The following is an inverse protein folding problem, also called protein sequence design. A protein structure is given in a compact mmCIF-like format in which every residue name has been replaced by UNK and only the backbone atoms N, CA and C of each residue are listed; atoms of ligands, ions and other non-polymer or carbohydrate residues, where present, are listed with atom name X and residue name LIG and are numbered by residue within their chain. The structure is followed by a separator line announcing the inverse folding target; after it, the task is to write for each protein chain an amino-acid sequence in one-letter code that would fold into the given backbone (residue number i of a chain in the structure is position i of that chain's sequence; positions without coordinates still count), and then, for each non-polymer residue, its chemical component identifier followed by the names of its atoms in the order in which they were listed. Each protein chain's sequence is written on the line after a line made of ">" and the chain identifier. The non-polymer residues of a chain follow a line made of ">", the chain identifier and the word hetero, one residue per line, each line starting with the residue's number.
data_IF_831959379742
#
_entry.id   IF_831959379742
#
_cell.length_a   1.000
_cell.length_b   1.000
_cell.length_c   1.000
_cell.angle_alpha   90.00
_cell.angle_beta   90.00
_cell.angle_gamma   90.00
#
_symmetry.space_group_name_H-M   'P 1'
#
loop_
_entity.id
_entity.type
_entity.pdbx_description
1 polymer ?
#
# COMPACT_ATOMS: atom_id res chain seq x y z
N UNK A 1 -21.87 29.91 -11.46
CA UNK A 1 -22.16 28.94 -10.61
C UNK A 1 -22.12 27.67 -11.38
N UNK A 2 -23.17 27.13 -12.41
CA UNK A 2 -23.46 26.01 -13.15
C UNK A 2 -22.26 25.58 -13.03
N UNK A 3 -20.81 26.47 -14.01
CA UNK A 3 -19.96 25.91 -14.28
C UNK A 3 -19.11 25.85 -12.59
N UNK A 4 -18.99 26.53 -11.92
CA UNK A 4 -18.48 26.07 -10.28
C UNK A 4 -18.60 24.95 -10.06
N UNK A 5 -19.74 24.39 -10.15
CA UNK A 5 -20.32 23.01 -9.25
C UNK A 5 -19.22 21.77 -10.50
N UNK A 6 -19.51 22.06 -11.76
CA UNK A 6 -18.54 21.11 -12.80
C UNK A 6 -17.05 20.94 -12.23
N UNK A 7 -16.83 22.78 -11.78
CA UNK A 7 -15.21 22.08 -11.57
C UNK A 7 -15.21 21.62 -10.13
N UNK A 8 -15.72 21.64 -9.59
CA UNK A 8 -15.71 21.14 -8.25
C UNK A 8 -15.76 19.09 -8.26
N UNK A 9 -16.79 19.21 -9.11
CA UNK A 9 -16.51 17.36 -9.06
C UNK A 9 -15.57 16.56 -9.92
N UNK A 10 -14.65 17.79 -10.90
CA UNK A 10 -13.47 17.23 -11.43
C UNK A 10 -12.65 17.05 -10.79
N UNK A 11 -12.27 17.97 -9.43
CA UNK A 11 -11.24 18.19 -9.04
C UNK A 11 -11.45 17.33 -7.89
N UNK A 12 -12.65 16.48 -7.20
CA UNK A 12 -12.72 15.74 -6.60
C UNK A 12 -12.43 13.80 -7.11
N UNK A 13 -12.76 13.84 -8.51
CA UNK A 13 -12.19 12.12 -9.05
C UNK A 13 -10.75 12.30 -9.17
N UNK A 14 -10.04 13.87 -9.96
CA UNK A 14 -8.85 13.09 -9.26
C UNK A 14 -7.92 13.18 -7.70
N UNK A 15 -8.72 14.16 -6.66
CA UNK A 15 -8.02 13.29 -5.53
C UNK A 15 -8.05 12.06 -5.18
N UNK A 16 -9.52 11.36 -5.46
CA UNK A 16 -9.59 10.21 -5.02
C UNK A 16 -8.48 9.06 -5.84
N UNK A 17 -8.30 9.56 -7.30
CA UNK A 17 -7.36 8.81 -7.93
C UNK A 17 -5.93 8.69 -8.18
N UNK A 18 -5.34 9.80 -7.14
CA UNK A 18 -4.34 10.40 -6.46
C UNK A 18 -3.88 9.01 -5.94
N UNK A 19 -4.41 8.59 -4.97
CA UNK A 19 -3.98 7.49 -3.47
C UNK A 19 -4.11 6.35 -3.73
N UNK A 20 -4.18 5.83 -4.51
CA UNK A 20 -4.16 3.87 -4.96
C UNK A 20 -2.98 3.54 -5.75
N UNK A 21 -2.19 2.33 -5.14
CA UNK A 21 -1.53 1.97 -6.17
C UNK A 21 -1.94 1.17 -7.30
N UNK A 22 -1.55 0.44 -8.12
CA UNK A 22 -2.10 0.01 -9.10
C UNK A 22 -2.44 -1.42 -8.80
N UNK A 23 -3.49 -2.44 -9.39
CA UNK A 23 -3.90 -3.56 -9.34
C UNK A 23 -2.21 -4.91 -9.10
N UNK A 24 -1.65 -4.57 -10.22
CA UNK A 24 -0.37 -5.25 -10.32
C UNK A 24 0.64 -4.94 -8.83
N UNK A 25 0.95 -4.24 -8.40
CA UNK A 25 1.80 -3.17 -7.73
C UNK A 25 1.42 -4.27 -6.13
N UNK A 26 0.01 -4.05 -6.19
CA UNK A 26 -0.86 -4.23 -4.76
C UNK A 26 -0.18 -6.40 -4.69
N UNK A 27 -0.65 -6.71 -5.62
CA UNK A 27 -0.40 -8.19 -5.92
C UNK A 27 0.68 -8.54 -5.90
N UNK A 28 1.99 -7.96 -5.94
CA UNK A 28 3.22 -7.76 -6.34
C UNK A 28 3.75 -7.80 -4.91
N UNK A 29 3.17 -7.04 -3.70
CA UNK A 29 3.24 -6.62 -2.46
C UNK A 29 3.00 -7.84 -2.10
N UNK A 30 1.52 -8.67 -2.14
CA UNK A 30 1.28 -9.57 -1.45
C UNK A 30 2.02 -10.56 -1.32
N UNK A 31 2.31 -11.14 -2.69
CA UNK A 31 3.46 -12.26 -2.77
C UNK A 31 4.14 -12.10 -2.41
N UNK A 32 5.37 -10.78 -2.52
CA UNK A 32 6.29 -11.04 -2.25
C UNK A 32 6.12 -11.56 -0.23
N UNK A 33 5.27 -10.84 0.22
CA UNK A 33 5.09 -11.22 1.73
C UNK A 33 4.83 -12.48 1.82
N UNK A 34 3.79 -13.17 1.59
CA UNK A 34 3.46 -14.26 1.38
C UNK A 34 4.65 -15.33 1.30
N UNK A 35 5.25 -14.97 0.28
CA UNK A 35 6.90 -15.90 -0.10
C UNK A 35 7.76 -15.89 1.01
N UNK A 36 7.74 -15.35 2.02
CA UNK A 36 8.86 -14.99 3.01
C UNK A 36 7.37 -15.94 4.42
N UNK A 37 6.62 -16.72 4.04
CA UNK A 37 6.12 -17.10 5.07
C UNK A 37 6.62 -18.24 6.05
N UNK A 38 7.11 -17.96 7.49
CA UNK A 38 7.45 -18.64 8.41
C UNK A 38 7.37 -18.58 9.32
N UNK A 39 6.66 -19.64 10.50
CA UNK A 39 6.43 -19.30 12.13
C UNK A 39 5.63 -19.29 12.44
N UNK A 40 4.41 -18.87 11.56
CA UNK A 40 3.23 -18.38 12.06
C UNK A 40 2.23 -19.39 11.23
N UNK A 41 0.83 -19.07 11.31
CA UNK A 41 0.12 -20.05 10.54
C UNK A 41 0.01 -19.28 9.37
N UNK A 42 -0.75 -19.77 8.35
CA UNK A 42 -1.18 -19.47 7.37
C UNK A 42 -2.33 -18.35 7.20
N UNK A 43 -3.49 -17.99 7.85
CA UNK A 43 -4.32 -17.46 8.59
C UNK A 43 -3.79 -16.14 8.91
N UNK A 44 -2.46 -16.26 9.34
CA UNK A 44 -1.90 -14.87 10.11
C UNK A 44 -1.25 -14.18 8.95
N UNK A 45 -0.58 -15.21 8.22
CA UNK A 45 -0.16 -14.30 7.22
C UNK A 45 -0.58 -14.03 5.92
N UNK A 46 -1.33 -14.37 5.90
CA UNK A 46 -2.91 -14.21 4.87
C UNK A 46 -3.14 -12.69 5.74
N UNK A 47 -3.67 -12.54 6.73
CA UNK A 47 -4.00 -11.13 6.84
C UNK A 47 -2.52 -10.11 7.22
N UNK A 48 -1.58 -10.49 7.41
CA UNK A 48 -0.91 -9.76 7.47
C UNK A 48 -0.03 -9.11 6.46
N UNK A 49 -0.02 -10.01 5.49
CA UNK A 49 0.17 -9.18 4.20
C UNK A 49 -0.98 -8.78 3.24
N UNK A 50 -2.10 -9.06 3.48
CA UNK A 50 -2.92 -8.13 2.92
C UNK A 50 -2.94 -6.61 3.73
N UNK A 51 -2.65 -6.96 4.54
CA UNK A 51 -2.64 -5.53 5.86
C UNK A 51 -1.78 -4.62 5.07
N UNK A 52 -0.30 -5.25 5.33
CA UNK A 52 0.92 -4.62 4.40
C UNK A 52 0.34 -3.77 2.82
N UNK A 53 -0.17 -4.88 1.88
CA UNK A 53 -0.37 -4.19 1.22
C UNK A 53 -1.81 -3.40 0.57
N UNK A 54 -2.43 -3.20 1.39
CA UNK A 54 -3.28 -2.14 1.86
C UNK A 54 -2.81 -0.89 2.54
N UNK A 55 -1.71 -1.05 3.23
CA UNK A 55 -0.97 0.59 4.14
C UNK A 55 -0.52 1.21 2.73
N UNK A 56 0.19 0.32 1.85
CA UNK A 56 0.74 0.81 0.69
C UNK A 56 0.19 1.34 -0.17
N UNK A 57 -1.14 0.85 -0.59
CA UNK A 57 -2.29 0.90 -1.21
C UNK A 57 -2.88 2.76 -0.86
N UNK A 58 -2.63 3.07 0.84
CA UNK A 58 -3.66 3.72 1.60
C UNK A 58 -2.97 4.99 0.94
N UNK A 59 -1.45 4.81 1.09
CA UNK A 59 -0.68 5.84 1.71
C UNK A 59 0.19 6.62 0.10
N UNK A 60 0.26 5.70 -0.86
CA UNK A 60 0.80 5.63 -1.84
C UNK A 60 -0.52 5.68 -3.60
N UNK A 61 0.62 6.65 -4.56
CA UNK A 61 -0.42 6.46 -5.56
C UNK A 61 0.65 5.49 -6.66
N UNK A 62 0.27 5.00 -7.52
CA UNK A 62 0.93 4.03 -8.53
C UNK A 62 2.09 4.67 -8.35
N UNK A 63 1.92 6.37 -9.14
CA UNK A 63 3.63 6.80 -9.63
C UNK A 63 4.20 7.03 -8.11
N UNK A 64 3.89 7.54 -7.63
CA UNK A 64 4.76 7.56 -6.36
C UNK A 64 5.40 6.03 -5.57
N UNK A 65 4.65 5.06 -5.27
CA UNK A 65 5.45 3.67 -5.58
C UNK A 65 6.49 3.16 -5.88
N UNK A 66 5.83 3.44 -7.64
CA UNK A 66 7.06 3.23 -8.56
C UNK A 66 8.09 3.99 -8.39
N UNK A 67 8.83 5.27 -8.02
CA UNK A 67 9.54 6.26 -7.49
C UNK A 67 10.15 5.96 -6.27
N UNK A 68 9.39 5.43 -4.92
CA UNK A 68 9.13 5.22 -4.18
C UNK A 68 10.85 3.68 -3.64
N UNK A 69 9.95 2.80 -4.74
CA UNK A 69 10.42 1.36 -4.78
C UNK A 69 11.95 1.35 -5.48
N UNK A 70 12.23 2.72 -6.85
CA UNK A 70 13.13 2.65 -6.90
C UNK A 70 14.78 2.87 -6.08
N UNK A 71 13.80 4.33 -4.95
CA UNK A 71 15.00 4.52 -4.15
C UNK A 71 15.13 3.62 -3.18
N UNK A 72 14.43 3.00 -2.58
CA UNK A 72 14.51 2.42 -1.29
C UNK A 72 15.68 1.30 -1.19
N UNK A 73 16.08 0.87 -1.87
CA UNK A 73 17.70 -0.57 -2.19
C UNK A 73 16.97 -0.99 -1.21
N UNK A 74 17.35 -1.20 -0.14
CA UNK A 74 17.21 -2.61 1.19
C UNK A 74 15.91 -2.11 2.27
N UNK A 75 14.61 -2.29 1.57
CA UNK A 75 13.29 -2.52 2.33
C UNK A 75 13.29 -2.65 3.66
N UNK A 76 14.30 -3.00 4.27
CA UNK A 76 14.21 -3.95 5.77
C UNK A 76 14.48 -3.22 6.40
N UNK A 77 15.16 -2.19 5.96
CA UNK A 77 15.68 -1.33 7.38
C UNK A 77 15.10 0.23 6.53
N UNK A 78 13.55 0.29 5.93
CA UNK A 78 13.47 1.24 5.87
C UNK A 78 12.30 1.68 6.82
N UNK A 79 12.29 2.81 7.30
CA UNK A 79 11.33 3.37 8.42
C UNK A 79 10.15 3.15 8.08
N UNK A 80 9.59 3.20 7.08
CA UNK A 80 7.67 3.01 6.62
C UNK A 80 7.68 1.98 6.50
N UNK A 81 8.62 0.97 5.94
CA UNK A 81 7.86 -0.53 5.94
C UNK A 81 8.09 -1.40 7.12
N UNK A 82 9.23 -1.06 8.05
CA UNK A 82 9.03 -1.12 9.58
C UNK A 82 7.90 -0.54 10.42
N UNK A 83 7.66 0.69 10.27
CA UNK A 83 6.62 0.82 10.94
C UNK A 83 4.95 -0.18 10.18
N UNK A 84 4.99 0.15 9.05
CA UNK A 84 3.67 -0.57 8.27
C UNK A 84 3.58 -2.19 8.77
N UNK A 85 4.73 -2.72 8.70
CA UNK A 85 5.11 -4.76 9.27
C UNK A 85 4.63 -4.07 10.56
N UNK A 86 5.10 -3.70 11.35
CA UNK A 86 4.80 -3.75 13.00
C UNK A 86 3.31 -3.38 13.09
N UNK A 87 2.91 -2.22 12.48
CA UNK A 87 1.18 -1.87 12.82
C UNK A 87 0.39 -3.23 12.54
N UNK A 88 0.48 -4.14 10.99
CA UNK A 88 -0.13 -5.01 10.76
C UNK A 88 0.22 -5.88 11.73
N UNK A 89 1.27 -6.67 11.87
CA UNK A 89 1.89 -7.77 12.61
C UNK A 89 1.07 -7.67 14.37
N UNK A 90 0.94 -6.16 15.09
CA UNK A 90 0.21 -6.07 16.05
C UNK A 90 -0.89 -6.23 16.29
N UNK A 91 -1.50 -5.51 14.77
CA UNK A 91 -3.06 -5.59 14.74
C UNK A 91 -3.56 -7.18 14.26
N UNK A 92 -2.74 -8.88 13.89
CA UNK A 92 -3.42 -9.78 13.88
C UNK A 92 -2.60 -11.05 14.28
N UNK A 93 -1.32 -10.40 15.33
CA UNK A 93 -0.88 -11.43 16.15
C UNK A 93 -1.51 -12.35 16.88
#
# INVERSE_FOLDING_TARGET
>A
MKKTLITLFITLIFTNSAFAISKGQWNALYKGCYSQKEGMTTKFWKAYCKCNANKYDANFSEQEYAKWEKTVGNVTSNPTVVKFARQCYDKHK
#
